data_IF_150140297234
#
_entry.id   IF_150140297234
#
_cell.length_a   1.000
_cell.length_b   1.000
_cell.length_c   1.000
_cell.angle_alpha   90.00
_cell.angle_beta   90.00
_cell.angle_gamma   90.00
#
_symmetry.space_group_name_H-M   'P 1'
#
loop_
_entity.id
_entity.type
_entity.pdbx_description
1 polymer ?
#
# COMPACT_ATOMS: atom_id res chain seq x y z
N UNK A 1 36.52 30.09 36.86
CA UNK A 1 36.05 28.90 37.22
C UNK A 1 36.80 28.52 38.12
N UNK A 2 36.04 28.56 39.65
CA UNK A 2 37.03 27.50 40.52
C UNK A 2 37.21 26.25 41.11
N UNK A 3 38.38 26.06 40.60
CA UNK A 3 39.12 24.42 40.47
C UNK A 3 39.28 23.93 42.57
N UNK A 4 38.17 23.60 42.67
CA UNK A 4 37.98 23.20 44.69
C UNK A 4 38.89 22.26 44.41
N UNK A 5 39.49 21.93 45.49
CA UNK A 5 41.15 20.88 45.93
C UNK A 5 39.96 19.60 45.62
N UNK A 6 40.49 18.33 45.27
CA UNK A 6 40.06 16.94 45.62
C UNK A 6 40.72 16.93 47.08
N UNK A 7 41.24 17.27 47.72
CA UNK A 7 41.95 16.72 49.59
C UNK A 7 40.47 16.61 50.18
N UNK A 8 39.96 17.29 50.67
CA UNK A 8 38.27 17.05 51.10
C UNK A 8 37.98 16.12 50.88
N UNK A 9 37.52 15.70 49.51
CA UNK A 9 36.82 14.58 49.06
C UNK A 9 37.47 13.37 49.52
N UNK A 10 38.85 13.07 49.55
CA UNK A 10 39.60 11.97 49.93
C UNK A 10 39.83 12.19 51.30
N UNK A 11 39.69 12.80 51.83
CA UNK A 11 39.63 12.88 53.40
C UNK A 11 38.70 11.89 53.74
N UNK A 12 37.22 12.61 53.16
CA UNK A 12 36.18 11.91 53.62
C UNK A 12 35.83 10.89 53.41
N UNK A 13 36.17 10.18 51.82
CA UNK A 13 36.25 8.46 51.74
C UNK A 13 37.31 7.86 52.50
N UNK A 14 38.38 8.28 53.21
CA UNK A 14 39.15 7.81 54.47
C UNK A 14 38.71 7.41 55.77
N UNK A 15 37.26 8.15 56.07
CA UNK A 15 36.85 8.40 56.84
C UNK A 15 35.42 7.51 56.77
N UNK A 16 34.89 7.51 55.76
CA UNK A 16 33.70 6.71 55.86
C UNK A 16 33.59 5.10 56.24
N UNK A 17 33.10 4.43 57.30
CA UNK A 17 33.23 3.26 57.29
C UNK A 17 32.27 2.08 56.68
N UNK A 18 32.66 1.01 56.51
CA UNK A 18 31.99 -0.04 55.73
C UNK A 18 30.72 -0.28 55.75
N UNK A 19 30.75 -0.54 57.44
CA UNK A 19 29.40 -0.43 58.40
C UNK A 19 28.04 0.70 57.86
N UNK A 20 28.78 1.97 57.66
CA UNK A 20 27.95 3.01 56.84
C UNK A 20 27.33 2.57 55.15
N UNK A 21 27.76 1.55 54.88
CA UNK A 21 27.33 1.24 53.19
C UNK A 21 26.19 0.37 53.24
N UNK A 22 25.38 0.81 52.97
CA UNK A 22 24.08 -0.55 52.94
C UNK A 22 24.59 -1.69 52.05
N UNK A 23 24.60 -2.92 52.99
CA UNK A 23 24.57 -3.98 51.72
C UNK A 23 23.49 -3.87 50.61
N UNK A 24 24.55 -4.21 49.18
CA UNK A 24 23.45 -4.39 48.36
C UNK A 24 24.18 -6.31 48.25
N UNK A 25 23.32 -6.97 47.86
CA UNK A 25 23.59 -7.92 47.23
C UNK A 25 23.35 -7.80 45.59
N UNK A 26 24.38 -7.67 44.73
CA UNK A 26 24.65 -7.51 43.36
C UNK A 26 24.03 -8.93 42.93
N UNK A 27 22.95 -9.30 42.66
CA UNK A 27 22.60 -10.54 41.72
C UNK A 27 22.96 -10.35 39.85
N UNK A 28 23.92 -11.03 40.05
CA UNK A 28 24.18 -11.27 38.41
C UNK A 28 23.07 -11.94 37.54
N UNK A 29 22.41 -11.28 37.21
CA UNK A 29 21.61 -11.60 35.82
C UNK A 29 21.95 -12.55 34.95
N UNK A 30 22.83 -13.72 34.89
CA UNK A 30 23.07 -14.82 34.36
C UNK A 30 21.87 -15.56 33.81
N UNK A 31 20.30 -15.11 33.36
CA UNK A 31 19.52 -16.13 33.34
C UNK A 31 19.75 -16.95 32.08
N UNK A 32 19.57 -18.15 31.86
CA UNK A 32 20.04 -19.05 31.40
C UNK A 32 18.98 -18.56 30.21
N UNK A 33 19.40 -18.83 28.98
CA UNK A 33 18.64 -18.90 27.48
C UNK A 33 17.08 -19.83 28.31
N UNK A 34 15.65 -19.55 28.14
CA UNK A 34 14.88 -20.41 27.96
C UNK A 34 14.91 -21.53 26.62
N UNK A 35 14.38 -22.22 26.76
CA UNK A 35 14.27 -23.72 25.75
C UNK A 35 13.38 -23.39 24.67
N UNK A 36 12.54 -22.12 24.47
CA UNK A 36 12.03 -21.70 23.47
C UNK A 36 12.98 -20.99 22.82
N UNK A 37 13.95 -20.31 23.39
CA UNK A 37 15.07 -19.07 22.33
C UNK A 37 15.92 -20.26 22.01
N UNK A 38 16.56 -21.49 22.80
CA UNK A 38 17.04 -22.24 22.00
C UNK A 38 16.86 -22.55 20.93
N UNK A 39 15.33 -23.37 21.01
CA UNK A 39 14.84 -23.98 20.13
C UNK A 39 14.19 -22.97 18.79
N UNK A 40 14.22 -22.07 18.81
CA UNK A 40 14.16 -20.83 17.53
C UNK A 40 15.56 -20.68 17.24
N UNK A 41 16.76 -20.46 18.02
CA UNK A 41 18.12 -20.27 17.78
C UNK A 41 18.18 -21.47 16.65
N UNK A 42 17.76 -22.81 17.04
CA UNK A 42 18.26 -23.93 16.45
C UNK A 42 17.30 -23.58 15.28
N UNK A 43 16.06 -22.91 14.72
CA UNK A 43 15.12 -23.42 13.44
C UNK A 43 16.12 -22.08 12.43
N UNK A 44 16.39 -21.48 13.48
CA UNK A 44 17.37 -20.13 12.72
C UNK A 44 18.33 -21.02 11.89
N UNK A 45 19.15 -21.32 12.91
CA UNK A 45 20.49 -22.07 12.09
C UNK A 45 20.59 -22.72 10.63
N UNK A 46 19.84 -23.64 11.52
CA UNK A 46 19.39 -25.15 10.20
C UNK A 46 18.41 -24.21 8.71
N UNK A 47 17.22 -23.21 8.76
CA UNK A 47 17.10 -22.36 7.75
C UNK A 47 18.29 -21.53 6.98
N UNK A 48 19.22 -20.97 7.66
CA UNK A 48 20.50 -20.15 7.73
C UNK A 48 21.11 -21.23 6.13
N UNK A 49 21.53 -22.46 7.26
CA UNK A 49 22.26 -23.55 6.47
C UNK A 49 21.63 -23.97 5.51
N UNK A 50 20.25 -24.54 5.10
CA UNK A 50 19.52 -25.04 4.17
C UNK A 50 19.90 -23.56 2.94
N UNK A 51 19.59 -22.22 3.25
CA UNK A 51 19.60 -21.36 2.23
C UNK A 51 21.02 -21.21 2.29
N UNK A 52 22.32 -21.53 2.39
CA UNK A 52 23.31 -21.36 1.93
C UNK A 52 23.92 -22.47 1.43
N UNK A 53 23.30 -23.71 1.71
CA UNK A 53 24.15 -25.20 0.90
C UNK A 53 22.62 -25.45 -0.10
N UNK A 54 21.85 -24.35 -0.34
CA UNK A 54 20.90 -24.63 -1.52
C UNK A 54 21.52 -24.82 -2.65
N UNK A 55 21.36 -25.69 -3.78
CA UNK A 55 21.86 -26.06 -5.13
C UNK A 55 20.96 -25.60 -5.80
N UNK A 56 21.24 -24.01 -6.75
CA UNK A 56 19.95 -23.72 -7.71
C UNK A 56 19.80 -25.39 -8.91
N UNK A 57 20.84 -26.04 -8.88
CA UNK A 57 20.79 -26.98 -10.32
C UNK A 57 19.62 -27.84 -9.97
N UNK A 58 18.91 -27.94 -8.26
CA UNK A 58 17.62 -28.89 -7.95
C UNK A 58 16.44 -28.06 -8.58
N UNK A 59 16.42 -26.25 -8.66
CA UNK A 59 15.67 -25.60 -9.30
C UNK A 59 15.05 -26.81 -10.55
N UNK A 60 13.88 -27.03 -10.36
CA UNK A 60 13.41 -27.90 -12.13
C UNK A 60 12.95 -26.70 -12.93
N UNK A 61 13.30 -26.63 -14.12
CA UNK A 61 13.35 -25.86 -15.58
C UNK A 61 11.76 -25.16 -15.24
N UNK A 62 11.44 -23.98 -15.05
CA UNK A 62 10.21 -23.38 -15.54
C UNK A 62 10.69 -22.85 -16.78
N UNK A 63 9.54 -23.35 -17.90
CA UNK A 63 9.29 -22.26 -18.93
C UNK A 63 8.28 -21.06 -18.82
N UNK A 64 8.86 -19.87 -18.65
CA UNK A 64 8.00 -18.87 -18.65
C UNK A 64 8.46 -18.15 -19.86
N UNK A 65 6.58 -18.16 -20.23
CA UNK A 65 6.49 -17.54 -21.30
C UNK A 65 6.14 -16.27 -21.38
N UNK A 66 6.83 -15.11 -21.24
CA UNK A 66 6.29 -13.69 -21.42
C UNK A 66 5.66 -13.52 -22.74
N UNK A 67 4.29 -13.32 -22.78
CA UNK A 67 3.46 -13.19 -24.03
C UNK A 67 3.16 -11.61 -23.98
N UNK A 68 4.04 -10.94 -24.78
CA UNK A 68 4.12 -9.70 -25.15
C UNK A 68 3.59 -9.41 -26.45
N UNK A 69 1.76 -10.29 -26.36
CA UNK A 69 1.35 -10.12 -27.87
C UNK A 69 0.82 -8.45 -28.57
N UNK A 70 1.46 -8.52 -29.78
CA UNK A 70 0.97 -7.64 -30.58
C UNK A 70 -0.54 -7.08 -30.57
N UNK A 71 -0.72 -5.71 -30.48
CA UNK A 71 -2.59 -5.56 -30.56
C UNK A 71 -2.80 -6.26 -32.43
N UNK A 72 -4.11 -6.91 -32.59
CA UNK A 72 -4.48 -7.56 -33.69
C UNK A 72 -5.10 -6.33 -33.87
N UNK A 73 -4.96 -6.47 -35.75
CA UNK A 73 -5.37 -5.79 -37.12
C UNK A 73 -6.73 -5.09 -36.35
N UNK A 74 -7.61 -5.98 -35.90
CA UNK A 74 -9.06 -5.73 -35.26
C UNK A 74 -8.96 -4.58 -34.89
N UNK A 75 -8.20 -5.16 -33.73
CA UNK A 75 -7.98 -3.41 -31.74
C UNK A 75 -7.21 -2.48 -32.70
N UNK A 76 -6.31 -2.30 -33.85
CA UNK A 76 -5.78 -1.23 -34.39
C UNK A 76 -7.21 -0.58 -35.10
N UNK A 77 -8.14 -1.40 -35.98
CA UNK A 77 -8.73 -0.70 -36.86
C UNK A 77 -9.93 0.09 -36.12
N UNK A 78 -10.13 -0.46 -34.93
CA UNK A 78 -11.07 -0.07 -34.06
C UNK A 78 -10.72 1.37 -33.41
N UNK A 79 -9.45 1.17 -32.82
CA UNK A 79 -9.25 2.30 -32.33
C UNK A 79 -8.80 3.98 -33.13
N UNK A 80 -8.34 3.33 -34.39
CA UNK A 80 -7.98 4.22 -35.34
C UNK A 80 -9.39 4.91 -35.57
N UNK A 81 -10.57 4.25 -35.80
CA UNK A 81 -12.05 4.95 -36.50
C UNK A 81 -12.30 5.74 -34.95
N UNK A 82 -12.57 5.29 -33.78
CA UNK A 82 -12.65 5.85 -32.83
C UNK A 82 -12.03 7.19 -32.95
N UNK A 83 -10.47 7.06 -32.96
CA UNK A 83 -9.74 8.62 -33.06
C UNK A 83 -10.36 9.34 -34.17
N UNK A 84 -11.11 9.19 -35.18
CA UNK A 84 -11.19 9.73 -36.87
C UNK A 84 -12.57 10.36 -36.41
N UNK A 85 -13.68 9.60 -35.20
CA UNK A 85 -14.83 9.66 -34.81
C UNK A 85 -14.47 11.26 -34.18
N UNK A 86 -13.97 10.61 -32.72
CA UNK A 86 -13.17 11.71 -31.86
C UNK A 86 -12.74 13.44 -32.22
N UNK A 87 -11.84 12.77 -33.64
CA UNK A 87 -11.37 14.26 -34.25
C UNK A 87 -12.63 14.60 -34.97
N UNK A 88 -13.47 14.46 -35.84
CA UNK A 88 -15.05 14.59 -36.91
C UNK A 88 -15.61 15.48 -35.51
N UNK A 89 -15.92 15.24 -34.31
CA UNK A 89 -16.50 15.26 -33.47
C UNK A 89 -16.10 16.79 -32.92
N UNK A 90 -14.76 16.68 -32.53
CA UNK A 90 -13.97 18.05 -32.12
C UNK A 90 -14.03 19.22 -32.86
N UNK A 91 -14.30 18.73 -34.07
CA UNK A 91 -13.78 19.58 -36.07
C UNK A 91 -14.88 20.06 -36.04
N UNK A 92 -16.13 19.32 -35.63
CA UNK A 92 -17.64 19.69 -35.71
C UNK A 92 -18.08 21.02 -35.42
N UNK A 93 -18.06 21.91 -36.43
CA UNK A 93 -18.67 23.30 -36.49
C UNK A 93 -20.48 23.29 -36.25
N UNK A 94 -21.06 24.30 -34.93
CA UNK A 94 -22.24 23.99 -35.02
C UNK A 94 -22.85 25.40 -35.85
N UNK A 95 -22.07 26.09 -36.58
CA UNK A 95 -22.46 26.46 -37.75
C UNK A 95 -23.25 26.22 -39.01
N UNK A 96 -22.32 24.96 -38.65
CA UNK A 96 -23.20 24.28 -40.10
C UNK A 96 -24.67 23.41 -40.12
N UNK A 97 -25.25 23.78 -38.56
CA UNK A 97 -26.76 23.05 -38.81
C UNK A 97 -27.23 23.46 -39.33
N UNK A 98 -28.41 23.56 -39.75
CA UNK A 98 -29.25 24.19 -40.72
C UNK A 98 -30.23 24.56 -39.61
N UNK A 99 -30.53 25.68 -39.38
CA UNK A 99 -31.29 26.03 -38.98
C UNK A 99 -33.38 25.71 -38.76
N UNK A 100 -33.57 25.01 -37.78
CA UNK A 100 -35.09 24.55 -38.38
C UNK A 100 -35.61 24.81 -37.12
N UNK A 101 -37.04 25.36 -37.29
CA UNK A 101 -38.00 25.75 -36.42
C UNK A 101 -38.34 24.94 -35.93
N UNK A 102 -38.47 24.72 -34.32
CA UNK A 102 -39.09 23.23 -33.40
C UNK A 102 -40.23 23.65 -33.40
N UNK A 103 -41.66 23.18 -33.27
CA UNK A 103 -43.15 23.65 -33.09
C UNK A 103 -43.23 22.63 -31.28
N UNK A 104 -43.01 22.99 -30.23
CA UNK A 104 -42.93 22.40 -29.16
C UNK A 104 -44.93 22.32 -29.09
N UNK A 105 -45.19 21.40 -28.82
CA UNK A 105 -47.05 21.34 -28.95
C UNK A 105 -46.97 20.69 -27.64
N UNK A 106 -46.99 22.36 -27.01
CA UNK A 106 -47.22 22.05 -25.22
C UNK A 106 -48.87 22.40 -25.07
N UNK A 107 -49.37 21.64 -25.84
CA UNK A 107 -51.16 22.30 -25.80
C UNK A 107 -50.93 20.82 -24.37
N UNK A 108 -51.81 21.98 -22.87
CA UNK A 108 -52.44 21.17 -21.85
C UNK A 108 -53.16 20.09 -22.23
N UNK A 109 -53.39 18.58 -22.04
CA UNK A 109 -54.13 18.25 -21.97
C UNK A 109 -55.91 18.81 -21.87
N UNK A 110 -56.92 18.49 -22.76
CA UNK A 110 -57.93 19.16 -22.13
C UNK A 110 -58.62 18.21 -21.65
N UNK A 111 -59.92 18.54 -20.88
CA UNK A 111 -60.86 18.15 -20.00
C UNK A 111 -61.08 16.85 -20.57
N UNK A 112 -61.68 16.67 -21.76
CA UNK A 112 -61.73 15.48 -22.31
C UNK A 112 -60.50 14.40 -22.37
N UNK A 113 -59.21 14.83 -22.88
CA UNK A 113 -58.40 14.15 -23.23
C UNK A 113 -58.32 13.37 -21.48
N UNK A 114 -58.46 14.14 -20.09
CA UNK A 114 -58.07 13.74 -18.87
C UNK A 114 -59.52 12.58 -18.44
N UNK A 115 -60.51 12.86 -19.03
CA UNK A 115 -61.32 11.77 -18.80
C UNK A 115 -61.31 10.73 -19.63
N UNK A 116 -61.25 10.99 -20.87
CA UNK A 116 -60.75 9.37 -21.48
C UNK A 116 -59.68 8.12 -20.72
N UNK A 117 -58.43 9.34 -20.60
CA UNK A 117 -57.60 8.44 -19.66
C UNK A 117 -58.31 7.91 -18.36
N UNK A 118 -58.83 9.11 -17.55
CA UNK A 118 -59.77 8.27 -16.13
C UNK A 118 -60.54 7.49 -16.55
N UNK A 119 -60.87 7.02 -17.87
CA UNK A 119 -62.10 6.21 -17.85
C UNK A 119 -62.04 4.75 -17.59
N UNK A 120 -60.72 4.53 -17.91
CA UNK A 120 -61.03 2.80 -18.36
C UNK A 120 -60.05 2.18 -16.54
N UNK A 121 -60.84 2.06 -16.13
CA UNK A 121 -60.66 1.27 -14.77
C UNK A 121 -62.13 0.50 -14.33
#
# INVERSE_FOLDING_TARGET
MTTTSPRPFLDEIKTTKKDDLQHIDVQEKTALPTKTEIDQEKTEQELRSNITEFDKNQLKHANVEEKNPLPDKDTIKQEKTEQELKASINKFDKADLKCTKTCEKGVLPTKADIAEEKGTA
#
